data_IF_705868135213
#
_entry.id   IF_705868135213
#
_cell.length_a   1.000
_cell.length_b   1.000
_cell.length_c   1.000
_cell.angle_alpha   90.00
_cell.angle_beta   90.00
_cell.angle_gamma   90.00
#
_symmetry.space_group_name_H-M   'P 1'
#
loop_
_entity.id
_entity.type
_entity.pdbx_description
1 polymer ?
#
# COMPACT_ATOMS: atom_id res chain seq x y z
N UNK A 1 49.60 -3.68 -6.91
CA UNK A 1 49.01 -3.68 -5.57
C UNK A 1 47.41 -3.62 -6.54
N UNK A 2 46.60 -4.79 -6.66
CA UNK A 2 45.87 -4.73 -7.20
C UNK A 2 44.78 -4.57 -5.73
N UNK A 3 43.85 -3.50 -6.08
CA UNK A 3 42.47 -3.40 -5.77
C UNK A 3 41.60 -4.19 -6.44
N UNK A 4 41.46 -5.33 -5.76
CA UNK A 4 40.11 -6.12 -5.93
C UNK A 4 38.91 -5.30 -5.81
N UNK A 5 38.39 -4.39 -6.77
CA UNK A 5 36.58 -3.98 -6.34
C UNK A 5 35.90 -5.13 -6.17
N UNK A 6 35.16 -5.62 -5.04
CA UNK A 6 34.17 -6.25 -4.55
C UNK A 6 32.83 -5.34 -5.41
N UNK A 7 32.60 -6.28 -6.33
CA UNK A 7 31.17 -5.78 -6.94
C UNK A 7 30.12 -6.47 -5.94
N UNK A 8 29.92 -5.54 -4.90
CA UNK A 8 28.91 -5.74 -3.81
C UNK A 8 27.41 -5.74 -5.02
N UNK A 9 27.20 -6.57 -5.17
CA UNK A 9 26.07 -6.70 -6.04
C UNK A 9 24.73 -6.02 -4.82
N UNK A 10 24.20 -4.99 -4.88
CA UNK A 10 23.06 -4.55 -4.96
C UNK A 10 22.22 -5.14 -5.03
N UNK A 11 21.60 -6.06 -3.91
CA UNK A 11 20.11 -6.63 -4.15
C UNK A 11 19.12 -5.61 -4.56
N UNK A 12 19.20 -5.08 -5.75
CA UNK A 12 17.80 -4.37 -5.78
C UNK A 12 16.48 -4.63 -5.57
N UNK A 13 15.64 -3.30 -4.80
CA UNK A 13 14.85 -2.99 -4.58
C UNK A 13 13.72 -3.53 -6.02
N UNK A 14 12.75 -4.25 -5.95
CA UNK A 14 12.40 -4.10 -7.54
C UNK A 14 11.27 -4.15 -6.90
N UNK A 15 10.28 -3.11 -7.83
CA UNK A 15 9.16 -2.47 -7.66
C UNK A 15 8.51 -2.92 -8.55
N UNK A 16 6.93 -3.53 -7.82
CA UNK A 16 5.96 -4.58 -8.71
C UNK A 16 4.85 -4.04 -7.99
N UNK A 17 4.65 -2.80 -7.96
CA UNK A 17 3.11 -2.11 -7.68
C UNK A 17 2.22 -2.25 -9.08
N UNK A 18 2.74 -2.37 -9.93
CA UNK A 18 2.18 -2.32 -11.38
C UNK A 18 1.36 -4.05 -11.78
N UNK A 19 1.92 -4.66 -11.06
CA UNK A 19 2.39 -6.16 -11.42
C UNK A 19 1.09 -6.51 -10.14
N UNK A 20 1.10 -6.30 -8.98
CA UNK A 20 0.36 -6.31 -7.63
C UNK A 20 -0.79 -5.85 -8.08
N UNK A 21 -1.60 -4.54 -8.42
CA UNK A 21 -2.49 -4.04 -8.86
C UNK A 21 -3.09 -4.64 -9.99
N UNK A 22 -2.32 -5.24 -11.33
CA UNK A 22 -2.84 -6.29 -11.95
C UNK A 22 -3.30 -7.52 -12.11
N UNK A 23 -2.67 -7.95 -11.04
CA UNK A 23 -2.77 -9.48 -10.95
C UNK A 23 -2.78 -10.10 -9.81
N UNK A 24 -3.37 -8.88 -8.68
CA UNK A 24 -4.39 -9.46 -7.20
C UNK A 24 -5.23 -8.21 -6.78
N UNK A 25 -5.78 -8.90 -5.93
CA UNK A 25 -7.25 -7.91 -5.30
C UNK A 25 -7.15 -7.11 -4.39
N UNK A 26 -5.28 -6.60 -4.42
CA UNK A 26 -5.15 -5.60 -3.46
C UNK A 26 -5.82 -4.56 -2.95
N UNK A 27 -5.69 -3.54 -4.53
CA UNK A 27 -6.49 -2.38 -4.61
C UNK A 27 -7.75 -2.72 -4.22
N UNK A 28 -8.72 -3.43 -4.67
CA UNK A 28 -10.05 -4.01 -4.72
C UNK A 28 -10.72 -3.81 -2.62
N UNK A 29 -9.47 -4.94 -1.88
CA UNK A 29 -9.65 -4.40 -0.50
C UNK A 29 -9.29 -2.95 -0.40
N UNK A 30 -8.44 -2.49 0.07
CA UNK A 30 -7.94 -1.24 -0.36
C UNK A 30 -9.34 -0.09 -0.62
N UNK A 31 -9.84 -0.22 -1.29
CA UNK A 31 -10.94 0.44 -1.76
C UNK A 31 -12.23 0.21 -0.55
N UNK A 32 -11.88 -1.37 -0.28
CA UNK A 32 -13.48 -1.58 0.81
C UNK A 32 -13.18 -1.21 2.02
N UNK A 33 -11.59 -1.16 2.38
CA UNK A 33 -11.22 -1.00 3.67
C UNK A 33 -11.61 0.60 3.61
N UNK A 34 -11.38 1.73 2.64
CA UNK A 34 -11.94 2.87 2.32
C UNK A 34 -13.46 3.22 3.02
N UNK A 35 -13.84 2.66 2.02
CA UNK A 35 -15.58 2.47 1.73
C UNK A 35 -15.79 2.20 3.47
N UNK A 36 -15.12 1.34 4.36
CA UNK A 36 -15.71 0.88 5.78
C UNK A 36 -15.48 1.85 6.72
N UNK A 37 -14.07 2.55 6.68
CA UNK A 37 -13.35 3.66 7.31
C UNK A 37 -13.34 5.04 6.91
N UNK A 38 -13.56 5.30 5.33
CA UNK A 38 -13.05 6.71 5.38
C UNK A 38 -14.21 7.48 5.30
N UNK A 39 -13.79 8.94 4.91
CA UNK A 39 -15.00 9.84 5.42
C UNK A 39 -15.10 10.85 4.12
N UNK A 40 -16.40 11.35 3.88
CA UNK A 40 -16.57 12.06 2.90
C UNK A 40 -17.05 11.59 1.70
N UNK A 41 -17.70 12.37 0.92
CA UNK A 41 -18.02 11.89 -0.82
C UNK A 41 -17.43 11.61 -1.62
N UNK A 42 -16.09 12.39 -1.73
CA UNK A 42 -14.78 11.67 -2.75
C UNK A 42 -13.97 11.30 -1.95
N UNK A 43 -14.36 10.31 -1.19
CA UNK A 43 -13.35 9.34 -0.57
C UNK A 43 -12.96 8.28 -1.55
N UNK A 44 -11.39 8.16 -1.30
CA UNK A 44 -11.12 6.63 -1.84
C UNK A 44 -9.71 6.26 -1.94
N UNK A 45 -9.03 4.87 -2.12
CA UNK A 45 -7.89 4.14 -1.77
C UNK A 45 -7.26 4.25 -3.03
N UNK A 46 -5.69 4.22 -2.82
CA UNK A 46 -4.48 3.66 -3.74
C UNK A 46 -3.66 3.13 -3.55
N UNK A 47 -3.23 1.99 -3.85
CA UNK A 47 -1.78 0.88 -3.93
C UNK A 47 -0.57 2.73 -3.94
N UNK A 48 -0.14 2.76 -3.37
CA UNK A 48 1.14 4.00 -4.21
C UNK A 48 2.25 2.69 -4.54
N UNK A 49 2.81 2.34 -3.77
CA UNK A 49 3.80 1.22 -3.52
C UNK A 49 4.16 -0.13 -3.00
N UNK A 50 4.47 -1.15 -4.06
CA UNK A 50 4.96 -1.95 -3.48
C UNK A 50 6.44 -2.65 -3.81
N UNK A 51 6.71 -2.83 -2.92
CA UNK A 51 8.63 -3.40 -3.44
C UNK A 51 9.29 -4.40 -2.45
N UNK A 52 9.90 -5.34 -3.63
CA UNK A 52 10.09 -6.29 -2.65
C UNK A 52 12.14 -6.11 -3.05
N UNK A 53 12.89 -7.16 -1.85
CA UNK A 53 13.82 -6.90 -1.82
C UNK A 53 14.32 -8.64 -1.43
N UNK A 54 15.16 -8.89 -1.83
CA UNK A 54 16.42 -10.20 -1.35
C UNK A 54 16.89 -10.15 -0.40
N UNK A 55 16.51 -10.99 0.71
CA UNK A 55 16.77 -10.68 1.87
C UNK A 55 17.95 -11.94 2.26
N UNK A 56 17.52 -13.19 2.35
CA UNK A 56 18.86 -14.30 2.77
C UNK A 56 18.13 -15.45 2.55
N UNK A 57 18.68 -16.21 1.45
CA UNK A 57 17.96 -17.65 0.98
C UNK A 57 16.94 -17.04 0.35
N UNK A 58 16.18 -18.01 0.52
CA UNK A 58 14.47 -17.94 -0.16
C UNK A 58 13.76 -16.90 0.56
N UNK A 59 14.22 -15.93 1.63
CA UNK A 59 13.43 -14.87 2.09
C UNK A 59 13.59 -13.37 1.28
N UNK A 60 12.56 -12.88 1.11
CA UNK A 60 12.11 -11.96 0.30
C UNK A 60 11.23 -10.98 1.80
N UNK A 61 12.42 -10.04 1.44
CA UNK A 61 11.62 -8.23 2.51
C UNK A 61 10.27 -7.70 1.21
N UNK A 62 9.02 -7.22 1.52
CA UNK A 62 8.25 -6.99 1.07
C UNK A 62 7.61 -5.41 2.02
N UNK A 63 7.57 -4.28 1.09
CA UNK A 63 7.06 -3.24 1.61
C UNK A 63 6.51 -2.39 0.48
N UNK A 64 5.38 -2.03 1.28
CA UNK A 64 3.65 -1.43 0.71
C UNK A 64 3.45 -0.28 1.13
N UNK A 65 3.28 0.75 0.33
CA UNK A 65 2.49 2.20 0.90
C UNK A 65 0.89 2.02 0.13
N UNK A 66 0.40 2.51 0.97
CA UNK A 66 -1.35 2.95 0.69
C UNK A 66 -2.04 4.42 0.98
N UNK A 67 -2.47 5.13 0.63
CA UNK A 67 -3.10 6.57 1.09
C UNK A 67 -4.70 5.89 0.73
N UNK A 68 -4.92 6.65 1.69
CA UNK A 68 -6.61 6.78 1.62
C UNK A 68 -7.21 8.37 2.04
N UNK A 69 -7.30 8.67 0.82
CA UNK A 69 -7.93 10.14 0.93
C UNK A 69 -9.37 10.16 1.14
N UNK A 70 -9.81 11.08 2.40
CA UNK A 70 -10.95 11.75 2.79
C UNK A 70 -10.68 13.01 2.56
N UNK A 71 -12.61 13.19 1.40
CA UNK A 71 -12.65 14.06 1.12
C UNK A 71 -13.96 14.24 0.89
N UNK A 72 -14.45 15.71 1.59
CA UNK A 72 -15.70 16.05 1.58
C UNK A 72 -15.93 17.21 0.48
N UNK A 73 -16.40 17.54 -0.59
CA UNK A 73 -16.92 18.08 -1.47
C UNK A 73 -18.38 18.83 -1.34
N UNK A 74 -18.82 19.81 -1.02
CA UNK A 74 -20.21 20.27 -1.35
C UNK A 74 -20.29 20.77 -2.72
N UNK A 75 -21.13 20.44 -3.48
CA UNK A 75 -21.40 20.65 -4.73
C UNK A 75 -21.94 21.56 -5.18
N UNK A 76 -21.75 22.96 -5.82
CA UNK A 76 -21.85 24.07 -6.19
C UNK A 76 -23.76 23.97 -6.65
N UNK A 77 -24.25 24.46 -6.05
CA UNK A 77 -25.77 24.69 -6.26
C UNK A 77 -26.29 26.07 -7.49
N UNK A 78 -27.31 25.40 -8.30
CA UNK A 78 -27.67 26.02 -9.47
C UNK A 78 -29.10 27.26 -8.78
N UNK A 79 -28.39 28.58 -8.44
CA UNK A 79 -30.01 29.27 -8.16
C UNK A 79 -29.99 30.13 -9.00
N UNK A 80 -30.91 30.81 -9.46
CA UNK A 80 -31.64 31.34 -10.90
C UNK A 80 -30.60 30.85 -12.03
N UNK A 81 -30.28 30.17 -12.09
CA UNK A 81 -29.31 29.48 -13.55
C UNK A 81 -28.07 29.69 -13.25
N UNK A 82 -27.07 30.35 -12.16
CA UNK A 82 -26.46 30.97 -11.82
C UNK A 82 -25.47 28.97 -11.17
N UNK A 83 -24.32 28.92 -10.89
CA UNK A 83 -23.80 28.33 -10.21
C UNK A 83 -23.39 29.07 -9.33
N UNK A 84 -23.58 28.39 -7.83
CA UNK A 84 -23.44 29.30 -6.50
C UNK A 84 -22.64 28.67 -5.35
N UNK A 85 -21.57 28.78 -5.24
CA UNK A 85 -21.21 27.73 -4.18
C UNK A 85 -19.91 26.76 -4.29
N UNK A 86 -20.02 25.74 -3.87
CA UNK A 86 -19.15 24.84 -4.08
C UNK A 86 -17.32 25.01 -3.28
N UNK A 87 -17.41 24.24 -2.22
CA UNK A 87 -16.10 24.37 -1.66
C UNK A 87 -15.52 22.75 -0.97
N UNK A 88 -14.82 23.00 -0.37
CA UNK A 88 -13.94 21.36 0.54
C UNK A 88 -14.62 22.10 1.88
N UNK A 89 -15.14 20.88 2.54
CA UNK A 89 -15.27 20.72 3.84
C UNK A 89 -13.96 20.26 4.86
N UNK A 90 -13.49 19.16 4.27
CA UNK A 90 -12.44 18.91 5.07
C UNK A 90 -11.54 18.27 3.64
N UNK A 91 -10.37 17.95 3.48
CA UNK A 91 -9.23 17.08 2.38
C UNK A 91 -8.50 16.72 3.64
N UNK A 92 -7.91 15.08 3.70
CA UNK A 92 -6.92 14.96 4.18
C UNK A 92 -6.51 13.90 3.75
N UNK A 93 -5.13 12.81 3.84
CA UNK A 93 -5.14 11.82 3.32
C UNK A 93 -4.09 10.89 4.48
N UNK A 94 -4.97 9.26 4.80
CA UNK A 94 -4.17 8.79 5.84
C UNK A 94 -3.19 7.63 4.87
N UNK A 95 -2.06 7.78 5.50
CA UNK A 95 -0.85 6.76 4.66
C UNK A 95 -0.82 5.57 5.63
N UNK A 96 -0.91 4.15 5.06
CA UNK A 96 -0.76 2.87 5.53
C UNK A 96 0.64 2.56 5.21
N UNK A 97 1.54 2.20 5.25
CA UNK A 97 3.11 1.85 5.27
C UNK A 97 2.71 0.33 6.34
N UNK A 98 3.26 -0.75 5.29
CA UNK A 98 3.28 -2.01 5.80
C UNK A 98 4.75 -2.90 5.43
N UNK A 99 5.34 -3.80 6.35
CA UNK A 99 6.19 -4.07 6.06
C UNK A 99 5.99 -5.90 6.45
N UNK A 100 6.67 -7.00 5.62
CA UNK A 100 6.65 -8.15 5.75
C UNK A 100 7.50 -9.09 4.69
N UNK A 101 7.94 -10.09 5.42
CA UNK A 101 8.49 -10.77 4.86
C UNK A 101 7.96 -12.11 4.20
N UNK A 102 8.32 -12.66 3.15
CA UNK A 102 7.84 -13.32 2.32
C UNK A 102 8.84 -14.86 1.98
N UNK A 103 8.63 -15.75 2.05
CA UNK A 103 9.17 -16.91 1.60
C UNK A 103 9.04 -17.43 0.28
N UNK A 104 9.85 -17.33 -0.35
CA UNK A 104 10.03 -18.02 -1.58
C UNK A 104 9.32 -19.08 -2.50
N UNK A 105 9.69 -20.37 -1.81
CA UNK A 105 9.61 -21.66 -2.07
C UNK A 105 7.68 -21.70 -1.61
N UNK A 106 7.58 -21.24 0.12
CA UNK A 106 6.04 -21.57 0.26
C UNK A 106 5.07 -20.56 0.03
N UNK A 107 5.29 -19.02 -0.56
CA UNK A 107 4.59 -18.07 -0.94
C UNK A 107 4.07 -17.52 0.73
N UNK A 108 4.60 -17.76 1.48
CA UNK A 108 3.77 -17.15 2.54
C UNK A 108 4.33 -15.60 3.23
N UNK A 109 3.37 -14.63 2.64
CA UNK A 109 3.63 -13.12 3.38
C UNK A 109 3.53 -13.22 4.57
N UNK A 110 4.27 -13.01 5.88
CA UNK A 110 4.15 -12.95 7.07
C UNK A 110 3.79 -11.20 7.26
N UNK A 111 3.01 -10.77 7.39
CA UNK A 111 3.32 -8.99 8.32
C UNK A 111 3.65 -8.72 8.99
N UNK A 112 5.33 -8.14 9.36
CA UNK A 112 5.79 -7.89 10.10
C UNK A 112 5.77 -6.61 10.86
N UNK A 113 5.16 -5.49 10.34
CA UNK A 113 4.61 -4.27 10.78
C UNK A 113 3.54 -3.66 10.02
N UNK A 114 2.85 -2.74 10.63
CA UNK A 114 2.47 -1.88 9.77
C UNK A 114 2.22 -0.73 10.48
N UNK A 115 2.19 0.00 10.13
CA UNK A 115 2.44 1.95 10.56
C UNK A 115 1.18 2.33 9.38
N UNK A 116 0.56 3.43 10.47
CA UNK A 116 -0.44 4.10 10.34
C UNK A 116 0.12 5.83 10.65
N UNK A 117 -0.22 6.85 9.20
CA UNK A 117 0.56 7.66 9.72
C UNK A 117 -0.69 8.92 9.11
N UNK A 118 -1.06 9.89 10.25
CA UNK A 118 -1.91 10.74 9.88
C UNK A 118 -3.22 10.44 9.92
N UNK A 119 -3.25 9.34 11.11
CA UNK A 119 -4.58 8.58 11.49
C UNK A 119 -5.46 9.61 12.43
N UNK A 120 -6.60 10.23 11.28
CA UNK A 120 -7.49 10.77 12.27
C UNK A 120 -8.76 10.07 12.17
N UNK A 121 -8.91 8.80 11.67
CA UNK A 121 -9.95 7.83 11.63
C UNK A 121 -9.86 6.86 12.20
N UNK A 122 -8.70 6.37 13.17
CA UNK A 122 -8.59 5.43 14.32
C UNK A 122 -8.22 4.32 13.99
N UNK A 123 -7.88 4.40 12.21
CA UNK A 123 -7.52 2.92 11.72
C UNK A 123 -5.92 1.98 12.21
N UNK A 124 -4.99 3.31 13.17
CA UNK A 124 -3.90 2.45 13.52
C UNK A 124 -4.47 0.74 14.27
N UNK A 125 -5.38 0.71 14.99
CA UNK A 125 -5.18 -0.29 15.81
C UNK A 125 -6.02 -1.36 14.50
N UNK A 126 -7.19 -0.94 13.59
CA UNK A 126 -7.57 -2.17 13.17
C UNK A 126 -5.94 -2.10 12.41
N UNK A 127 -5.35 -1.81 11.92
CA UNK A 127 -4.15 -1.73 10.91
C UNK A 127 -3.04 -3.06 11.99
N UNK A 128 -3.20 -2.13 13.03
CA UNK A 128 -2.11 -3.17 13.63
C UNK A 128 -2.63 -4.77 13.84
N UNK A 129 -3.93 -5.04 13.95
CA UNK A 129 -4.23 -6.47 13.80
C UNK A 129 -3.92 -7.98 12.74
N UNK A 130 -3.59 -6.59 11.50
CA UNK A 130 -2.82 -7.23 10.55
C UNK A 130 -1.29 -8.00 11.04
N UNK A 131 -0.39 -7.71 12.20
CA UNK A 131 0.30 -7.67 12.27
C UNK A 131 0.46 -9.30 12.81
N UNK A 132 1.49 -9.86 12.40
CA UNK A 132 1.80 -11.78 12.70
C UNK A 132 0.84 -12.61 11.44
N UNK A 133 0.02 -12.07 10.63
CA UNK A 133 -0.54 -12.30 9.96
C UNK A 133 0.24 -13.19 8.96
N UNK A 134 -0.45 -14.28 8.57
CA UNK A 134 0.10 -14.99 7.17
C UNK A 134 -0.78 -15.31 6.13
N UNK A 135 -0.07 -14.28 5.04
CA UNK A 135 -0.84 -14.69 3.71
C UNK A 135 -0.41 -15.70 2.19
N UNK A 136 -0.91 -15.97 2.05
CA UNK A 136 -0.61 -16.91 0.48
C UNK A 136 -1.03 -16.02 -0.77
N UNK A 137 0.36 -15.55 -0.80
CA UNK A 137 0.66 -14.98 -1.87
C UNK A 137 0.34 -15.80 -3.58
N UNK A 138 -0.68 -16.35 -4.31
CA UNK A 138 -0.38 -17.24 -4.91
C UNK A 138 0.54 -16.74 -6.07
N UNK A 139 1.10 -17.47 -7.10
CA UNK A 139 1.51 -17.63 -7.81
C UNK A 139 3.41 -16.63 -7.51
N UNK A 140 3.87 -16.65 -6.10
CA UNK A 140 4.57 -15.58 -5.65
C UNK A 140 5.81 -15.16 -6.49
N UNK A 141 6.47 -16.10 -6.93
CA UNK A 141 7.19 -16.26 -7.86
C UNK A 141 7.36 -15.46 -9.12
N UNK A 142 6.50 -14.73 -9.57
CA UNK A 142 5.89 -14.45 -10.55
C UNK A 142 6.99 -12.16 -10.41
N UNK A 143 6.50 -12.56 -9.32
CA UNK A 143 6.72 -11.33 -8.33
C UNK A 143 8.56 -11.27 -7.94
N UNK A 144 9.00 -12.38 -7.93
CA UNK A 144 10.09 -12.63 -7.29
C UNK A 144 10.97 -12.30 -8.46
N UNK A 145 10.49 -12.91 -9.74
CA UNK A 145 11.71 -13.24 -11.19
C UNK A 145 12.32 -11.87 -11.65
N UNK A 146 13.70 -12.23 -11.50
CA UNK A 146 14.25 -11.31 -11.65
C UNK A 146 15.33 -10.32 -10.58
N UNK A 147 15.08 -10.94 -9.44
CA UNK A 147 15.75 -11.03 -8.17
C UNK A 147 16.72 -11.77 -7.38
#
# INVERSE_FOLDING_TARGET
>A
MLFAWLAASSAGAKDVTAQVVRETDLDERLVAVCRAYCLGNRAGATLNQVTVVRATGTSYRVAGRASLRNHQFVEPANVFGAQVGGFDLFYYVVTIDAVGTLDGQTCRLRVDRVQVLDDRIGLTDVARKEEGKVYLVPDCQRFLAGL
#
